data_IF_499681577548
#
_entry.id   IF_499681577548
#
_cell.length_a   1.000
_cell.length_b   1.000
_cell.length_c   1.000
_cell.angle_alpha   90.00
_cell.angle_beta   90.00
_cell.angle_gamma   90.00
#
_symmetry.space_group_name_H-M   'P 1'
#
loop_
_entity.id
_entity.type
_entity.pdbx_description
1 polymer ?
#
# COMPACT_ATOMS: atom_id res chain seq x y z
N UNK A 1 -1.65 -22.81 11.23
CA UNK A 1 -0.57 -22.63 10.48
C UNK A 1 0.11 -21.20 10.67
N UNK A 2 1.06 -20.72 11.13
CA UNK A 2 1.86 -19.36 11.19
C UNK A 2 2.43 -19.64 9.79
N UNK A 3 3.36 -18.32 9.55
CA UNK A 3 3.85 -17.70 8.37
C UNK A 3 5.21 -19.35 7.70
N UNK A 4 6.09 -19.17 8.80
CA UNK A 4 7.02 -20.34 8.61
C UNK A 4 6.27 -22.07 8.16
N UNK A 5 4.98 -22.00 8.62
CA UNK A 5 4.71 -23.56 8.33
C UNK A 5 4.30 -23.63 6.97
N UNK A 6 3.47 -22.30 6.90
CA UNK A 6 2.98 -22.25 4.96
C UNK A 6 3.97 -22.44 4.21
N UNK A 7 4.76 -21.30 4.39
CA UNK A 7 6.50 -21.53 3.41
C UNK A 7 6.72 -23.09 3.54
N UNK A 8 6.93 -23.84 4.52
CA UNK A 8 7.27 -24.89 4.31
C UNK A 8 6.30 -25.60 3.07
N UNK A 9 5.33 -25.75 3.65
CA UNK A 9 4.21 -26.40 2.84
C UNK A 9 4.14 -26.18 1.41
N UNK A 10 4.63 -24.83 1.17
CA UNK A 10 4.64 -24.68 -0.18
C UNK A 10 6.02 -24.78 -1.14
N UNK A 11 6.94 -24.82 -0.33
CA UNK A 11 8.38 -25.29 -0.52
C UNK A 11 8.06 -26.89 -1.02
N UNK A 12 7.42 -27.75 -0.29
CA UNK A 12 7.21 -29.08 0.01
C UNK A 12 6.52 -29.27 -1.54
N UNK A 13 5.26 -28.41 -1.76
CA UNK A 13 4.51 -28.54 -3.25
C UNK A 13 5.30 -28.05 -4.49
N UNK A 14 6.11 -27.31 -4.07
CA UNK A 14 7.02 -27.07 -5.76
C UNK A 14 8.46 -27.92 -5.98
N UNK A 15 8.55 -28.25 -4.69
CA UNK A 15 10.18 -28.92 -4.92
C UNK A 15 9.77 -30.44 -4.91
N UNK A 16 8.79 -31.50 -4.21
CA UNK A 16 8.44 -32.89 -4.22
C UNK A 16 7.55 -33.19 -5.27
N UNK A 17 6.40 -32.39 -4.90
CA UNK A 17 4.95 -32.81 -5.58
C UNK A 17 5.23 -31.71 -7.76
N UNK A 18 6.50 -31.41 -7.34
CA UNK A 18 6.49 -30.49 -9.21
C UNK A 18 5.21 -29.83 -9.09
N UNK A 19 4.75 -29.35 -8.20
CA UNK A 19 4.30 -27.63 -8.03
C UNK A 19 4.00 -26.54 -8.68
N UNK A 20 4.58 -26.60 -9.84
CA UNK A 20 5.26 -24.80 -10.87
C UNK A 20 4.20 -23.92 -10.08
N UNK A 21 3.09 -23.87 -10.86
CA UNK A 21 2.45 -22.95 -10.83
C UNK A 21 1.49 -22.67 -10.39
N UNK A 22 1.04 -22.18 -9.06
CA UNK A 22 0.00 -22.56 -8.39
C UNK A 22 0.14 -20.34 -7.82
N UNK A 23 -1.31 -20.62 -7.27
CA UNK A 23 -1.49 -19.08 -6.75
C UNK A 23 -2.23 -19.64 -5.20
N UNK A 24 -1.44 -18.60 -4.06
CA UNK A 24 -1.74 -18.91 -2.72
C UNK A 24 -2.92 -17.85 -2.53
N UNK A 25 -3.72 -18.61 -1.91
CA UNK A 25 -5.21 -17.66 -1.78
C UNK A 25 -5.45 -17.11 -0.03
N UNK A 26 -6.85 -16.64 -0.67
CA UNK A 26 -7.25 -16.83 1.49
C UNK A 26 -6.45 -16.86 2.25
N UNK A 27 -6.98 -17.12 3.52
CA UNK A 27 -6.58 -17.29 4.73
C UNK A 27 -5.13 -17.45 4.40
N UNK A 28 -4.21 -18.33 3.70
CA UNK A 28 -2.65 -17.95 3.70
C UNK A 28 -2.17 -17.08 3.14
N UNK A 29 -2.60 -16.65 1.97
CA UNK A 29 -2.65 -15.55 1.39
C UNK A 29 -2.11 -14.28 2.59
N UNK A 30 -3.49 -14.15 3.11
CA UNK A 30 -3.30 -13.05 4.52
C UNK A 30 -2.31 -12.98 5.34
N UNK A 31 -2.00 -14.40 5.64
CA UNK A 31 -1.02 -14.59 6.66
C UNK A 31 0.18 -14.44 5.86
N UNK A 32 1.02 -14.58 4.42
CA UNK A 32 2.28 -14.43 4.40
C UNK A 32 2.46 -12.86 4.28
N UNK A 33 0.83 -11.65 3.57
CA UNK A 33 1.22 -10.45 3.95
C UNK A 33 1.29 -9.70 5.02
N UNK A 34 1.01 -10.64 5.65
CA UNK A 34 1.19 -10.31 7.66
C UNK A 34 -0.47 -9.35 8.19
N UNK A 35 -1.29 -9.91 7.05
CA UNK A 35 -2.91 -9.14 7.80
C UNK A 35 -3.12 -10.10 8.44
N UNK A 36 -3.01 -11.28 8.79
CA UNK A 36 -3.62 -12.32 9.60
C UNK A 36 -2.47 -13.04 10.42
N UNK A 37 -2.28 -13.72 12.27
CA UNK A 37 -1.74 -14.13 12.30
C UNK A 37 -1.46 -15.75 11.89
N UNK A 38 -2.03 -15.98 11.55
CA UNK A 38 -2.58 -17.55 11.33
C UNK A 38 -3.70 -17.93 10.49
N UNK A 39 -3.28 -19.21 9.37
CA UNK A 39 -4.35 -19.62 9.39
C UNK A 39 -4.65 -21.28 9.15
N UNK A 40 -5.76 -22.34 8.76
CA UNK A 40 -5.80 -23.47 9.47
C UNK A 40 -5.72 -24.45 8.28
N UNK A 41 -5.61 -23.66 7.17
CA UNK A 41 -5.68 -24.50 5.94
C UNK A 41 -4.69 -23.77 4.63
N UNK A 42 -4.14 -24.45 3.59
CA UNK A 42 -3.88 -23.27 2.41
C UNK A 42 -5.09 -23.28 1.37
N UNK A 43 -5.67 -22.78 0.75
CA UNK A 43 -6.46 -22.68 -0.52
C UNK A 43 -5.10 -22.11 -1.18
N UNK A 44 -5.09 -22.81 -2.39
CA UNK A 44 -4.30 -22.73 -3.48
C UNK A 44 -5.16 -22.73 -5.08
N UNK A 45 -4.99 -22.25 -6.06
CA UNK A 45 -5.69 -22.02 -7.26
C UNK A 45 -4.33 -22.59 -8.20
N UNK A 46 -4.56 -23.35 -9.56
CA UNK A 46 -3.78 -24.01 -10.21
C UNK A 46 -4.72 -23.47 -11.43
N UNK A 47 -4.08 -23.75 -12.61
CA UNK A 47 -4.34 -23.97 -14.16
C UNK A 47 -4.59 -25.42 -14.26
N UNK A 48 -6.19 -25.20 -14.88
CA UNK A 48 -6.86 -26.45 -14.97
C UNK A 48 -6.19 -27.86 -15.42
N UNK A 49 -4.97 -27.44 -16.42
CA UNK A 49 -4.41 -28.94 -17.26
C UNK A 49 -3.44 -29.02 -15.76
N UNK A 50 -3.18 -28.08 -15.06
CA UNK A 50 -2.43 -28.98 -13.74
C UNK A 50 -3.62 -29.82 -12.36
N UNK A 51 -4.87 -28.81 -12.29
CA UNK A 51 -5.75 -29.88 -11.77
C UNK A 51 -6.04 -31.32 -12.09
N UNK A 52 -6.31 -31.25 -13.63
CA UNK A 52 -6.81 -32.99 -13.88
C UNK A 52 -5.71 -33.49 -13.68
N UNK A 53 -4.15 -33.38 -13.90
CA UNK A 53 -3.58 -34.07 -13.11
C UNK A 53 -3.25 -34.67 -12.36
N UNK A 54 -3.76 -33.87 -11.20
CA UNK A 54 -3.52 -34.21 -9.70
C UNK A 54 -4.83 -35.01 -9.61
N UNK A 55 -6.21 -34.99 -10.77
CA UNK A 55 -7.26 -35.64 -10.07
C UNK A 55 -7.65 -37.22 -9.60
N UNK A 56 -6.45 -37.71 -9.86
CA UNK A 56 -6.24 -39.48 -9.83
C UNK A 56 -5.21 -39.41 -8.26
N UNK A 57 -4.92 -38.56 -7.88
CA UNK A 57 -3.83 -39.03 -6.74
C UNK A 57 -4.13 -37.90 -5.53
N UNK A 58 -5.17 -36.91 -5.92
CA UNK A 58 -5.76 -36.00 -4.18
C UNK A 58 -7.28 -36.72 -4.41
N UNK A 59 -7.57 -36.33 -3.21
CA UNK A 59 -8.86 -36.85 -2.54
C UNK A 59 -10.03 -35.57 -3.36
N UNK A 60 -10.72 -35.66 -4.06
CA UNK A 60 -11.85 -34.88 -4.03
C UNK A 60 -13.05 -34.38 -3.32
N UNK A 61 -13.63 -33.47 -3.22
CA UNK A 61 -14.11 -33.07 -2.23
C UNK A 61 -14.76 -31.97 -2.96
N UNK A 62 -15.60 -31.08 -2.31
CA UNK A 62 -16.79 -30.37 -2.65
C UNK A 62 -16.52 -28.93 -1.64
N UNK A 63 -15.90 -28.00 -2.00
CA UNK A 63 -15.35 -26.87 -0.94
C UNK A 63 -16.38 -25.67 -1.44
N UNK A 64 -16.89 -24.49 -1.06
CA UNK A 64 -17.31 -23.38 -0.85
C UNK A 64 -18.62 -23.43 -2.27
N UNK A 65 -19.65 -23.23 -2.37
CA UNK A 65 -20.31 -22.71 -3.24
C UNK A 65 -20.89 -24.20 -4.28
N UNK A 66 -20.11 -25.71 -3.64
CA UNK A 66 -19.92 -26.34 -4.72
C UNK A 66 -19.08 -26.59 -5.75
N UNK A 67 -18.37 -25.78 -5.58
CA UNK A 67 -17.26 -26.02 -6.26
C UNK A 67 -16.07 -27.16 -5.97
N UNK A 68 -16.08 -27.85 -6.84
CA UNK A 68 -14.85 -29.32 -6.98
C UNK A 68 -13.35 -28.55 -6.55
N UNK A 69 -12.92 -29.74 -5.35
CA UNK A 69 -11.98 -28.90 -5.03
C UNK A 69 -10.86 -30.57 -4.97
N UNK A 70 -9.64 -30.14 -4.74
CA UNK A 70 -8.71 -31.40 -4.21
C UNK A 70 -7.93 -31.22 -3.09
N UNK A 71 -8.14 -32.09 -1.95
CA UNK A 71 -7.32 -32.37 -0.98
C UNK A 71 -6.20 -33.03 -0.78
N UNK A 72 -5.23 -32.31 -0.31
CA UNK A 72 -4.33 -33.11 0.37
C UNK A 72 -3.42 -32.91 1.76
N UNK A 73 -3.32 -33.49 2.95
CA UNK A 73 -2.95 -32.80 3.85
C UNK A 73 -3.92 -31.78 4.16
N UNK A 74 -3.22 -30.42 4.80
CA UNK A 74 -4.33 -29.06 5.15
C UNK A 74 -3.99 -28.38 4.00
N UNK A 75 -4.19 -28.63 2.62
CA UNK A 75 -3.87 -28.13 1.41
C UNK A 75 -5.25 -28.08 0.16
N UNK A 76 -6.10 -27.01 0.27
CA UNK A 76 -7.26 -27.52 -0.72
C UNK A 76 -6.71 -26.61 -2.11
N UNK A 77 -6.92 -27.43 -2.96
CA UNK A 77 -6.76 -26.76 -4.35
C UNK A 77 -8.09 -27.19 -5.60
N UNK A 78 -8.03 -25.70 -5.94
CA UNK A 78 -8.82 -25.27 -7.07
C UNK A 78 -8.81 -24.91 -8.63
N UNK A 79 -9.66 -24.73 -9.46
CA UNK A 79 -9.12 -24.27 -10.48
C UNK A 79 -9.80 -22.67 -11.16
N UNK A 80 -10.67 -23.13 -10.44
CA UNK A 80 -12.01 -22.17 -10.32
C UNK A 80 -11.46 -20.50 -10.26
N UNK A 81 -10.97 -19.99 -9.04
CA UNK A 81 -9.98 -19.03 -8.35
C UNK A 81 -8.25 -18.55 -8.86
N UNK A 82 -8.45 -18.98 -10.29
CA UNK A 82 -7.01 -18.57 -10.85
C UNK A 82 -6.77 -17.29 -11.61
N UNK A 83 -6.41 -16.52 -10.73
CA UNK A 83 -6.20 -14.79 -11.25
C UNK A 83 -4.58 -14.45 -11.18
N UNK A 84 -3.53 -14.95 -12.71
CA UNK A 84 -2.43 -14.50 -12.26
C UNK A 84 -2.01 -13.39 -12.47
N UNK A 85 -3.12 -12.62 -12.80
CA UNK A 85 -2.53 -11.16 -13.30
C UNK A 85 -2.85 -10.50 -11.82
N UNK A 86 -4.09 -10.46 -11.01
CA UNK A 86 -3.97 -9.94 -9.32
C UNK A 86 -3.12 -10.87 -8.20
N UNK A 87 -1.97 -10.78 -8.49
CA UNK A 87 -0.90 -11.48 -7.39
C UNK A 87 0.45 -10.45 -7.57
N UNK A 88 1.29 -10.53 -5.91
CA UNK A 88 1.84 -10.31 -6.04
C UNK A 88 3.14 -11.22 -5.90
N UNK A 89 4.14 -11.26 -5.64
CA UNK A 89 5.19 -11.92 -5.16
C UNK A 89 5.57 -11.78 -3.52
N UNK A 90 5.48 -13.25 -2.86
CA UNK A 90 5.99 -12.77 -1.74
C UNK A 90 6.93 -14.37 -1.53
N UNK A 91 8.40 -14.38 -0.60
CA UNK A 91 9.18 -15.20 -1.00
C UNK A 91 9.35 -16.22 -1.97
N UNK A 92 9.18 -15.94 -3.75
CA UNK A 92 9.01 -16.27 -4.31
C UNK A 92 7.83 -16.94 -4.79
N UNK A 93 6.63 -16.90 -4.18
CA UNK A 93 5.52 -17.46 -4.79
C UNK A 93 4.33 -16.66 -4.87
N UNK A 94 3.31 -16.80 -5.84
CA UNK A 94 2.60 -16.04 -6.02
C UNK A 94 1.27 -16.18 -5.24
N UNK A 95 0.97 -14.83 -4.58
CA UNK A 95 0.03 -14.67 -3.69
C UNK A 95 -0.66 -14.14 -3.99
N UNK A 96 -2.11 -13.94 -3.92
CA UNK A 96 -3.34 -13.35 -4.22
C UNK A 96 -2.92 -11.89 -3.84
N UNK A 97 -3.42 -10.88 -4.49
CA UNK A 97 -3.40 -9.18 -3.80
C UNK A 97 -4.70 -9.45 -2.88
N UNK A 98 -4.50 -8.26 -2.10
CA UNK A 98 -5.31 -7.69 -1.31
C UNK A 98 -6.75 -7.36 -1.59
N UNK A 99 -6.56 -6.27 -2.56
CA UNK A 99 -8.08 -5.99 -3.37
C UNK A 99 -8.63 -7.03 -3.75
N UNK A 100 -8.94 -8.38 -4.53
CA UNK A 100 -9.28 -9.20 -5.26
C UNK A 100 -9.54 -10.18 -4.06
N UNK A 101 -8.80 -10.15 -3.05
CA UNK A 101 -8.97 -11.32 -1.86
C UNK A 101 -10.26 -10.48 -0.98
N UNK A 102 -10.28 -9.16 -1.44
CA UNK A 102 -11.64 -8.58 -0.82
C UNK A 102 -13.16 -8.93 -1.28
N UNK A 103 -12.65 -8.77 -2.67
CA UNK A 103 -13.72 -8.96 -3.50
C UNK A 103 -14.18 -10.05 -3.78
N UNK A 104 -13.46 -11.26 -3.69
CA UNK A 104 -13.99 -12.79 -3.90
C UNK A 104 -14.57 -12.70 -2.28
N UNK A 105 -14.17 -12.39 -1.32
CA UNK A 105 -14.92 -12.16 0.21
C UNK A 105 -16.09 -11.89 0.15
N UNK A 106 -16.20 -10.68 -0.25
CA UNK A 106 -17.45 -9.73 -0.34
C UNK A 106 -18.60 -10.60 -1.15
N UNK A 107 -18.28 -10.94 -2.79
CA UNK A 107 -19.24 -11.57 -2.93
C UNK A 107 -19.53 -12.94 -2.78
N UNK A 108 -18.63 -13.57 -2.02
CA UNK A 108 -19.25 -15.00 -1.28
C UNK A 108 -20.06 -14.75 -0.05
N UNK A 109 -19.92 -13.54 0.24
CA UNK A 109 -20.77 -13.02 1.41
C UNK A 109 -21.50 -14.12 2.82
N UNK A 110 -19.88 -14.75 3.04
CA UNK A 110 -19.76 -15.64 4.08
C UNK A 110 -20.68 -15.22 5.56
N UNK A 111 -21.04 -15.44 6.56
CA UNK A 111 -20.49 -15.26 7.95
C UNK A 111 -19.65 -15.09 8.19
N UNK A 112 -18.70 -15.99 8.36
CA UNK A 112 -17.20 -16.36 8.46
C UNK A 112 -16.36 -15.78 8.23
N UNK A 113 -16.30 -15.09 6.88
CA UNK A 113 -15.72 -14.28 6.52
C UNK A 113 -15.63 -12.35 6.84
N UNK A 114 -16.74 -12.01 7.80
CA UNK A 114 -16.33 -10.93 8.25
C UNK A 114 -15.43 -10.45 9.06
N UNK A 115 -14.99 -10.82 9.92
CA UNK A 115 -13.71 -10.66 9.96
C UNK A 115 -12.06 -10.60 9.57
N UNK A 116 -12.01 -10.99 8.34
CA UNK A 116 -10.92 -11.00 7.07
C UNK A 116 -11.21 -9.78 6.62
N UNK A 117 -12.76 -9.62 5.88
CA UNK A 117 -13.36 -8.73 5.52
C UNK A 117 -12.81 -7.26 6.00
N UNK A 118 -12.80 -7.45 6.84
CA UNK A 118 -12.55 -5.97 8.27
C UNK A 118 -10.74 -5.76 8.07
N UNK A 119 -10.26 -6.98 8.32
CA UNK A 119 -8.31 -6.90 8.58
C UNK A 119 -8.24 -6.37 6.65
N UNK A 120 -8.53 -7.33 5.83
CA UNK A 120 -8.60 -6.45 4.70
C UNK A 120 -8.88 -5.47 3.96
N UNK A 121 -10.21 -4.71 4.56
CA UNK A 121 -10.64 -2.97 4.57
C UNK A 121 -9.18 -2.20 5.50
N UNK A 122 -8.82 -3.17 6.29
CA UNK A 122 -7.72 -2.45 7.06
C UNK A 122 -6.12 -2.12 6.69
N UNK A 123 -5.74 -3.18 6.11
CA UNK A 123 -4.86 -3.64 5.44
C UNK A 123 -4.99 -2.39 3.73
N UNK A 124 -6.14 -2.57 3.38
CA UNK A 124 -6.24 -1.67 1.99
C UNK A 124 -6.18 -0.11 2.69
N UNK A 125 -6.92 0.28 3.82
CA UNK A 125 -6.28 1.72 4.07
C UNK A 125 -5.07 2.26 4.56
N UNK A 126 -4.74 0.95 5.14
CA UNK A 126 -2.74 1.12 5.59
C UNK A 126 -1.99 1.53 4.37
N UNK A 127 -2.46 0.80 3.32
CA UNK A 127 -1.68 1.34 2.15
C UNK A 127 -2.24 2.13 1.22
N UNK A 128 -3.30 3.00 1.56
CA UNK A 128 -3.72 3.97 0.69
C UNK A 128 -3.10 5.16 1.13
N UNK A 129 -2.14 5.60 0.34
CA UNK A 129 -1.35 6.81 0.74
C UNK A 129 -2.17 7.74 0.31
N UNK A 130 -3.28 8.49 0.01
CA UNK A 130 -4.59 8.82 -0.24
C UNK A 130 -5.37 8.75 1.03
N UNK A 131 -5.00 8.34 2.05
CA UNK A 131 -6.39 8.49 3.32
C UNK A 131 -6.65 9.66 3.64
N UNK A 132 -5.90 10.23 3.91
CA UNK A 132 -6.08 11.80 4.71
C UNK A 132 -6.32 12.20 3.92
N UNK A 133 -6.02 12.92 2.56
CA UNK A 133 -6.67 13.53 1.78
C UNK A 133 -8.39 13.09 1.36
N UNK A 134 -8.95 11.65 1.38
CA UNK A 134 -10.18 11.47 1.44
C UNK A 134 -10.85 11.72 2.03
N UNK A 135 -10.27 11.72 3.63
CA UNK A 135 -11.09 11.87 4.69
C UNK A 135 -11.52 13.53 4.80
N UNK A 136 -10.56 14.17 4.11
CA UNK A 136 -11.00 15.70 4.45
C UNK A 136 -11.44 16.20 2.99
N UNK A 137 -11.71 15.79 2.17
CA UNK A 137 -12.42 16.04 1.14
C UNK A 137 -13.78 15.42 1.16
N UNK A 138 -14.15 14.24 2.01
CA UNK A 138 -15.34 14.36 2.71
C UNK A 138 -15.67 14.64 3.79
N UNK A 139 -14.98 15.40 4.24
CA UNK A 139 -15.41 16.86 5.21
C UNK A 139 -15.58 17.65 4.57
N UNK A 140 -14.82 18.53 3.27
CA UNK A 140 -15.97 19.18 3.02
C UNK A 140 -14.63 20.01 1.83
N UNK A 141 -13.47 19.94 2.63
CA UNK A 141 -12.78 20.45 2.40
C UNK A 141 -11.96 20.24 0.62
N UNK A 142 -11.18 20.74 -0.13
CA UNK A 142 -11.74 20.55 -1.90
C UNK A 142 -9.66 21.08 -2.18
N UNK A 143 -8.98 21.83 -1.35
CA UNK A 143 -7.64 22.28 -2.03
C UNK A 143 -6.95 22.09 -0.47
N UNK A 144 -6.38 20.80 -0.37
CA UNK A 144 -5.67 20.08 0.82
C UNK A 144 -4.39 20.46 -0.28
N UNK A 145 -3.20 20.93 0.55
CA UNK A 145 -1.76 20.40 0.73
C UNK A 145 -1.20 19.91 1.39
N UNK A 146 -0.53 19.23 0.68
CA UNK A 146 0.52 18.42 1.57
C UNK A 146 2.07 19.19 1.51
N UNK A 147 3.05 18.89 2.70
CA UNK A 147 4.01 19.65 2.81
C UNK A 147 5.18 19.00 3.85
N UNK A 148 6.29 18.84 2.73
CA UNK A 148 7.10 17.99 3.85
C UNK A 148 8.47 18.51 3.25
N UNK A 149 10.00 18.57 4.09
CA UNK A 149 10.59 19.12 3.97
C UNK A 149 11.95 18.40 3.63
N UNK A 150 12.88 18.64 3.40
CA UNK A 150 14.82 18.32 2.73
C UNK A 150 15.37 19.42 3.04
N UNK A 151 16.72 18.17 3.75
CA UNK A 151 17.83 18.83 4.04
C UNK A 151 18.34 19.24 5.71
N UNK A 152 17.61 18.77 6.37
CA UNK A 152 17.65 18.49 7.80
C UNK A 152 18.97 17.72 8.43
N UNK A 153 19.27 16.89 7.23
CA UNK A 153 20.51 15.92 7.75
C UNK A 153 21.50 16.39 7.35
N UNK A 154 22.01 17.00 6.16
CA UNK A 154 23.18 17.69 5.99
C UNK A 154 23.75 18.67 6.86
N UNK A 155 25.19 18.57 6.98
CA UNK A 155 25.31 19.76 8.23
C UNK A 155 25.88 21.12 7.85
N UNK A 156 25.41 21.21 6.43
CA UNK A 156 25.95 22.91 5.86
C UNK A 156 24.62 22.49 4.87
N UNK A 157 24.48 23.80 4.29
CA UNK A 157 23.46 24.13 3.68
C UNK A 157 22.19 24.36 3.91
N UNK A 158 21.24 24.81 2.87
CA UNK A 158 19.88 25.45 3.24
C UNK A 158 18.61 23.89 3.47
N UNK A 159 17.42 24.16 4.37
CA UNK A 159 16.61 23.55 4.38
C UNK A 159 15.73 23.93 3.20
N UNK A 160 15.24 23.31 3.29
CA UNK A 160 13.86 23.36 1.83
C UNK A 160 12.67 22.16 1.84
N UNK A 161 11.56 23.44 1.74
CA UNK A 161 10.01 22.60 2.07
C UNK A 161 9.43 23.04 0.74
N UNK A 162 8.89 22.01 0.18
CA UNK A 162 7.77 21.85 -0.89
C UNK A 162 6.64 21.89 0.05
N UNK A 163 5.62 22.59 -0.86
CA UNK A 163 3.85 22.40 -0.86
C UNK A 163 3.30 22.23 -1.90
N UNK A 164 2.50 21.18 -2.18
CA UNK A 164 1.71 20.94 -3.57
C UNK A 164 0.14 20.29 -2.81
N UNK A 165 -0.20 20.62 -3.81
CA UNK A 165 -2.06 20.79 -3.71
C UNK A 165 -2.10 19.77 -5.21
N UNK A 166 -2.80 18.76 -4.94
CA UNK A 166 -2.90 17.56 -6.03
C UNK A 166 -4.82 17.83 -6.32
N UNK A 167 -5.25 17.45 -7.65
CA UNK A 167 -6.86 17.31 -8.27
C UNK A 167 -7.41 16.20 -6.80
N UNK A 168 -8.07 15.86 -6.71
CA UNK A 168 -9.11 15.19 -5.77
C UNK A 168 -8.82 13.84 -6.03
N UNK A 169 -8.99 13.34 -7.42
CA UNK A 169 -8.87 12.34 -7.50
C UNK A 169 -7.41 11.81 -8.39
N UNK A 170 -6.37 12.37 -7.96
CA UNK A 170 -5.27 12.23 -9.07
C UNK A 170 -4.84 10.81 -8.89
N UNK A 171 -4.04 10.33 -9.74
CA UNK A 171 -3.37 9.20 -9.25
C UNK A 171 -2.11 8.84 -10.25
N UNK A 172 -1.18 9.43 -9.60
CA UNK A 172 0.36 9.20 -9.75
C UNK A 172 1.05 7.51 -10.05
N UNK A 173 1.12 7.23 -11.17
CA UNK A 173 1.69 5.82 -11.10
C UNK A 173 3.03 5.96 -10.36
N UNK A 174 3.35 4.91 -9.43
CA UNK A 174 4.70 4.76 -8.70
C UNK A 174 4.82 5.74 -7.91
N UNK A 175 4.25 6.72 -7.84
CA UNK A 175 4.48 7.90 -6.80
C UNK A 175 4.66 7.43 -5.47
N UNK A 176 5.69 7.56 -4.70
CA UNK A 176 5.88 6.96 -3.29
C UNK A 176 7.31 7.98 -2.38
N UNK A 177 7.26 7.43 -1.09
CA UNK A 177 8.12 8.39 -0.60
C UNK A 177 9.80 8.31 -1.35
N UNK A 178 10.01 9.65 -1.28
CA UNK A 178 11.39 9.78 -1.98
C UNK A 178 12.34 9.08 -1.49
N UNK A 179 13.00 8.86 -0.46
CA UNK A 179 13.80 7.51 -0.14
C UNK A 179 13.77 5.97 -0.70
N UNK A 180 12.44 5.90 -0.42
CA UNK A 180 11.87 4.64 -0.93
C UNK A 180 12.35 4.45 -3.14
N UNK A 181 12.67 6.04 -3.75
CA UNK A 181 12.40 5.79 -4.57
C UNK A 181 14.39 6.54 -5.38
N UNK A 182 14.84 5.42 -6.40
CA UNK A 182 15.78 6.40 -7.15
C UNK A 182 15.97 7.39 -7.75
N UNK A 183 17.04 8.31 -7.86
CA UNK A 183 17.33 9.26 -8.23
C UNK A 183 16.81 9.67 -9.50
N UNK A 184 16.64 8.99 -10.88
CA UNK A 184 16.28 8.97 -11.62
C UNK A 184 14.74 8.59 -12.22
N UNK A 185 13.86 8.07 -10.77
CA UNK A 185 12.75 7.70 -10.51
C UNK A 185 12.28 8.90 -10.20
N UNK A 186 12.72 9.72 -9.27
CA UNK A 186 12.23 11.01 -8.85
C UNK A 186 12.41 12.16 -10.22
N UNK A 187 13.41 12.12 -10.71
CA UNK A 187 13.41 12.99 -11.98
C UNK A 187 12.28 12.75 -12.73
N UNK A 188 11.88 11.22 -13.45
CA UNK A 188 10.68 11.04 -13.98
C UNK A 188 9.34 11.17 -13.50
N UNK A 189 9.16 11.83 -12.09
CA UNK A 189 8.10 11.39 -11.82
C UNK A 189 7.69 13.63 -11.76
N UNK A 190 9.11 14.22 -11.44
CA UNK A 190 8.76 15.66 -10.97
C UNK A 190 8.25 16.14 -12.22
N UNK A 191 8.51 15.95 -13.54
CA UNK A 191 7.34 16.63 -14.65
C UNK A 191 6.02 16.36 -14.98
N UNK A 192 5.43 15.07 -13.88
CA UNK A 192 4.68 14.68 -14.12
C UNK A 192 3.32 15.17 -13.15
N UNK A 193 4.41 15.38 -11.39
CA UNK A 193 3.62 16.15 -10.50
C UNK A 193 3.73 17.45 -11.15
N UNK A 194 4.79 18.22 -11.70
CA UNK A 194 4.08 19.51 -12.10
C UNK A 194 2.44 19.92 -12.62
N UNK A 195 2.94 18.83 -13.78
CA UNK A 195 1.89 18.82 -14.72
C UNK A 195 0.28 18.70 -14.18
N UNK A 196 0.35 17.32 -13.74
CA UNK A 196 -1.09 17.53 -12.50
C UNK A 196 -1.27 18.31 -11.19
N UNK A 197 -0.61 18.83 -10.70
CA UNK A 197 -0.96 19.55 -9.51
C UNK A 197 -1.62 20.87 -9.78
N UNK A 198 -2.19 21.10 -8.53
CA UNK A 198 -2.96 22.88 -9.07
C UNK A 198 -2.36 23.84 -8.75
N UNK A 199 -1.54 23.09 -7.63
CA UNK A 199 -0.23 24.53 -7.30
C UNK A 199 0.49 23.94 -6.67
N UNK A 200 2.11 24.40 -6.48
CA UNK A 200 3.19 24.31 -5.41
C UNK A 200 4.07 25.35 -5.55
N UNK A 201 4.35 25.05 -3.88
CA UNK A 201 5.56 26.76 -4.34
C UNK A 201 6.73 25.66 -3.10
N UNK A 202 7.50 26.85 -2.83
CA UNK A 202 9.16 26.02 -2.19
C UNK A 202 9.30 27.09 -1.48
N UNK A 203 9.69 26.68 0.19
CA UNK A 203 10.44 27.34 0.57
C UNK A 203 11.86 27.06 0.98
N UNK A 204 12.97 28.11 1.37
CA UNK A 204 14.13 28.15 0.91
C UNK A 204 14.70 28.70 2.50
N UNK A 205 15.12 28.40 3.77
CA UNK A 205 15.75 28.83 4.71
C UNK A 205 17.48 28.81 4.30
N UNK A 206 18.05 29.88 4.45
CA UNK A 206 19.85 29.36 4.18
C UNK A 206 20.33 28.88 5.82
N UNK A 207 21.17 28.91 5.60
CA UNK A 207 22.39 28.48 6.43
C UNK A 207 23.00 29.12 7.96
N UNK A 208 22.73 30.67 7.54
CA UNK A 208 22.55 31.46 8.53
C UNK A 208 21.57 31.63 9.20
N UNK A 209 20.21 32.05 8.94
CA UNK A 209 18.87 31.30 9.74
C UNK A 209 18.89 30.37 10.31
N UNK A 210 19.11 29.26 9.61
CA UNK A 210 19.77 27.85 10.39
C UNK A 210 20.25 28.06 12.03
N UNK A 211 21.19 28.59 12.05
CA UNK A 211 22.08 29.08 13.00
C UNK A 211 21.52 29.67 13.57
N UNK A 212 20.65 30.55 13.80
CA UNK A 212 19.77 31.92 14.15
C UNK A 212 18.87 31.62 15.12
N UNK A 213 17.61 30.23 14.47
CA UNK A 213 16.86 29.76 15.01
C UNK A 213 16.59 27.81 15.70
N UNK A 214 17.97 27.26 14.90
CA UNK A 214 18.20 25.83 14.97
C UNK A 214 17.10 25.42 13.97
N UNK A 215 17.56 23.97 13.07
CA UNK A 215 17.36 23.31 12.18
C UNK A 215 15.52 22.98 12.38
N UNK A 216 15.04 23.04 13.40
CA UNK A 216 13.53 22.37 13.89
C UNK A 216 12.86 23.72 13.14
N UNK A 217 13.05 25.02 14.00
CA UNK A 217 12.47 26.19 13.68
C UNK A 217 12.72 26.48 12.07
N UNK A 218 13.92 26.45 11.41
CA UNK A 218 13.79 26.95 10.09
C UNK A 218 13.39 25.96 9.64
N UNK A 219 12.79 24.24 9.17
CA UNK A 219 12.29 23.50 8.66
C UNK A 219 10.39 23.88 8.91
N UNK A 220 10.27 24.45 10.15
CA UNK A 220 8.95 25.41 10.26
C UNK A 220 8.94 26.59 8.89
N UNK A 221 9.44 26.76 8.99
CA UNK A 221 10.13 28.62 8.23
C UNK A 221 9.93 27.99 6.61
N UNK A 222 10.30 27.18 6.25
CA UNK A 222 10.56 26.57 5.28
C UNK A 222 9.08 26.03 4.66
N UNK A 223 8.37 25.39 5.26
CA UNK A 223 7.70 25.06 5.51
C UNK A 223 6.36 25.97 5.14
N UNK A 224 6.40 26.84 6.23
CA UNK A 224 5.38 27.99 6.09
C UNK A 224 5.45 28.72 4.56
N UNK A 225 6.88 29.52 4.54
CA UNK A 225 7.04 30.00 3.06
C UNK A 225 6.32 28.72 1.62
N UNK A 226 6.96 27.85 1.85
CA UNK A 226 6.30 26.70 0.71
C UNK A 226 4.85 27.18 0.67
N UNK A 227 4.43 26.92 1.94
CA UNK A 227 2.40 27.14 1.53
C UNK A 227 2.53 28.54 1.52
N UNK A 228 2.80 29.56 1.50
CA UNK A 228 2.78 30.83 0.96
C UNK A 228 3.03 31.09 -0.05
N UNK A 229 4.01 30.63 -0.79
CA UNK A 229 4.46 30.34 -2.13
C UNK A 229 3.60 29.88 -3.22
N UNK A 230 2.54 28.92 -2.95
CA UNK A 230 1.51 28.16 -3.40
C UNK A 230 0.66 29.38 -4.31
N UNK A 231 0.57 29.03 -5.65
CA UNK A 231 -0.08 30.07 -6.18
C UNK A 231 -1.80 29.72 -6.11
N UNK A 232 -1.89 29.02 -5.50
CA UNK A 232 -3.88 28.24 -5.02
C UNK A 232 -3.70 28.32 -3.67
N UNK A 233 -4.74 29.40 -2.39
CA UNK A 233 -4.31 29.00 -1.30
C UNK A 233 -5.27 27.85 -0.96
N UNK A 234 -4.39 27.17 -0.12
CA UNK A 234 -5.10 26.03 0.42
C UNK A 234 -5.92 25.90 1.47
N UNK A 235 -7.11 24.87 1.38
CA UNK A 235 -8.44 25.13 2.61
C UNK A 235 -7.89 24.25 3.98
N UNK A 236 -7.25 23.34 3.86
CA UNK A 236 -6.47 22.71 4.43
C UNK A 236 -4.78 22.36 4.16
N UNK A 237 -4.07 21.86 5.43
CA UNK A 237 -2.90 21.31 5.02
C UNK A 237 -2.02 20.01 5.78
N UNK A 238 -1.72 19.03 5.54
CA UNK A 238 -1.00 17.84 5.88
C UNK A 238 0.73 18.28 5.82
N UNK A 239 1.28 18.13 6.93
CA UNK A 239 2.48 18.35 7.67
C UNK A 239 2.84 17.36 7.92
N UNK A 240 4.01 17.05 7.33
CA UNK A 240 5.10 16.00 7.97
C UNK A 240 5.61 15.68 9.25
N UNK A 241 4.98 15.42 10.21
CA UNK A 241 5.34 15.27 11.62
C UNK A 241 5.49 16.16 12.41
N UNK A 242 5.21 17.42 11.80
CA UNK A 242 5.17 18.77 12.42
C UNK A 242 4.15 19.65 13.19
N UNK A 243 4.09 20.62 13.30
CA UNK A 243 2.46 21.33 14.00
C UNK A 243 3.34 22.94 13.77
N UNK A 244 2.57 23.22 12.60
CA UNK A 244 2.87 24.87 12.02
C UNK A 244 1.92 25.60 12.94
N UNK A 245 2.04 27.05 12.81
CA UNK A 245 1.38 28.38 13.14
C UNK A 245 0.75 28.54 12.17
N UNK A 246 -0.40 28.58 11.79
CA UNK A 246 -0.72 29.16 10.01
C UNK A 246 -2.43 29.57 10.82
N UNK A 247 -3.00 30.33 9.78
CA UNK A 247 -4.60 30.77 9.79
C UNK A 247 -4.96 29.81 9.09
N UNK A 248 -4.47 28.60 8.39
CA UNK A 248 -5.07 27.67 7.76
C UNK A 248 -4.99 26.47 8.81
N UNK A 249 -6.33 25.34 8.63
CA UNK A 249 -6.63 24.14 9.84
C UNK A 249 -5.52 23.15 8.97
N UNK A 250 -4.35 22.35 9.67
CA UNK A 250 -3.32 21.88 9.80
C UNK A 250 -3.36 20.34 10.89
N UNK A 251 -3.05 19.44 9.96
CA UNK A 251 -2.93 18.04 11.16
C UNK A 251 -1.39 17.68 10.34
N UNK A 252 -0.46 17.06 11.87
CA UNK A 252 0.83 16.57 11.27
C UNK A 252 0.85 15.39 11.27
N UNK A 253 1.38 14.12 10.03
CA UNK A 253 0.62 13.08 9.97
C UNK A 253 2.35 12.21 10.92
N UNK A 254 2.28 11.68 11.58
CA UNK A 254 3.21 11.05 12.22
C UNK A 254 2.93 9.13 11.65
N UNK A 255 4.28 9.05 10.98
CA UNK A 255 4.48 7.46 10.65
C UNK A 255 5.02 6.47 11.44
#
# INVERSE_FOLDING_TARGET
MKKDEILTKLKYLKEELKLEDFIVLSGASMVLQGIKKQTNDIDISVPKSIYKKLESSWTKDIGAFGIEILKYDNIELSYNLYYPKDTIIIEGYKVLNVPKMLEIKLSLNRKKDKKDIGLLNMALAKNDKYIHERALHKAGYNLIAGVDEVGRGPLVGPVVAAACILPKNCHLEGLNDSKALTEKKREELYPKIIEECIAYGIGVIDAKTIDEVNIYEASKLAMIEAIKNLQTKPDYVLVDAMKLNIDIPTEGLVH
#
